data_IF_404461417937
#
_entry.id   IF_404461417937
#
_cell.length_a   1.000
_cell.length_b   1.000
_cell.length_c   1.000
_cell.angle_alpha   90.00
_cell.angle_beta   90.00
_cell.angle_gamma   90.00
#
_symmetry.space_group_name_H-M   'P 1'
#
loop_
_entity.id
_entity.type
_entity.pdbx_description
1 polymer ?
#
# COMPACT_ATOMS: atom_id res chain seq x y z
N UNK A 1 13.11 7.58 -6.03
CA UNK A 1 11.99 8.55 -5.90
C UNK A 1 10.80 8.20 -5.84
N UNK A 2 10.38 9.21 -4.96
CA UNK A 2 8.75 8.74 -4.76
C UNK A 2 7.75 8.93 -6.45
N UNK A 3 6.93 7.81 -6.16
CA UNK A 3 6.10 7.88 -7.18
C UNK A 3 4.92 9.34 -7.03
N UNK A 4 4.65 9.72 -7.88
CA UNK A 4 3.44 10.52 -7.85
C UNK A 4 1.86 9.81 -7.76
N UNK A 5 1.56 10.22 -6.52
CA UNK A 5 0.09 10.01 -6.05
C UNK A 5 -1.19 9.31 -7.41
N UNK A 6 -1.16 9.82 -8.25
CA UNK A 6 -2.00 9.12 -9.33
C UNK A 6 -1.84 8.24 -10.14
N UNK A 7 -0.27 7.88 -10.19
CA UNK A 7 0.02 6.32 -10.08
C UNK A 7 -0.15 5.50 -9.63
N UNK A 8 -0.18 5.88 -7.78
CA UNK A 8 -0.55 4.98 -6.95
C UNK A 8 -2.11 4.81 -7.07
N UNK A 9 -2.40 5.77 -7.02
CA UNK A 9 -4.46 5.92 -7.63
C UNK A 9 -4.64 4.79 -8.43
N UNK A 10 -4.08 5.23 -9.57
CA UNK A 10 -4.76 4.57 -10.59
C UNK A 10 -4.06 2.92 -10.55
N UNK A 11 -3.18 2.40 -9.77
CA UNK A 11 -3.12 0.74 -9.68
C UNK A 11 -4.32 0.31 -8.48
N UNK A 12 -4.47 1.11 -7.83
CA UNK A 12 -5.65 1.15 -6.68
C UNK A 12 -6.96 1.01 -7.36
N UNK A 13 -6.90 1.64 -8.04
CA UNK A 13 -8.32 1.73 -9.14
C UNK A 13 -8.86 0.55 -9.44
N UNK A 14 -7.37 0.24 -10.37
CA UNK A 14 -7.22 -1.19 -11.59
C UNK A 14 -7.58 -2.76 -10.39
N UNK A 15 -7.10 -2.49 -9.53
CA UNK A 15 -6.93 -3.56 -8.59
C UNK A 15 -8.62 -3.72 -7.94
N UNK A 16 -9.23 -2.75 -7.43
CA UNK A 16 -11.00 -2.37 -7.16
C UNK A 16 -11.77 -2.99 -8.26
N UNK A 17 -11.27 -2.53 -9.42
CA UNK A 17 -12.46 -2.84 -10.32
C UNK A 17 -12.13 -4.04 -11.18
N UNK A 18 -11.14 -4.56 -11.14
CA UNK A 18 -10.99 -5.65 -11.57
C UNK A 18 -11.17 -7.10 -10.26
N UNK A 19 -11.36 -6.68 -9.24
CA UNK A 19 -11.97 -7.52 -8.29
C UNK A 19 -13.35 -7.64 -8.32
N UNK A 20 -14.12 -6.20 -8.03
CA UNK A 20 -15.70 -6.07 -8.07
C UNK A 20 -16.00 -6.73 -9.28
N UNK A 21 -15.22 -6.76 -10.31
CA UNK A 21 -16.11 -7.80 -11.60
C UNK A 21 -15.41 -9.23 -11.67
N UNK A 22 -14.24 -9.15 -10.66
CA UNK A 22 -14.27 -10.68 -10.49
C UNK A 22 -15.06 -11.50 -9.67
N UNK A 23 -16.61 -10.64 -8.66
CA UNK A 23 -17.48 -10.85 -8.12
C UNK A 23 -17.08 -10.90 -6.51
N UNK A 24 -16.17 -10.21 -6.20
CA UNK A 24 -15.60 -9.37 -4.73
C UNK A 24 -17.26 -8.62 -4.66
N UNK A 25 -17.35 -8.57 -3.18
CA UNK A 25 -18.47 -7.84 -2.19
C UNK A 25 -17.41 -6.36 -2.20
N UNK A 26 -16.89 -6.74 -1.64
CA UNK A 26 -16.10 -5.45 -0.80
C UNK A 26 -14.22 -5.59 -1.02
N UNK A 27 -13.67 -4.09 -1.08
CA UNK A 27 -12.43 -4.78 -1.47
C UNK A 27 -11.70 -3.40 -1.19
N UNK A 28 -10.57 -3.71 -0.12
CA UNK A 28 -9.41 -2.33 0.14
C UNK A 28 -8.24 -2.55 -0.69
N UNK A 29 -7.54 -1.88 -1.21
CA UNK A 29 -6.36 -1.63 -1.75
C UNK A 29 -5.51 -0.53 -1.04
N UNK A 30 -4.25 -1.21 -0.81
CA UNK A 30 -3.47 -0.28 -0.07
C UNK A 30 -2.17 -0.16 -0.78
N UNK A 31 -2.02 0.85 -1.77
CA UNK A 31 -0.65 1.16 -2.83
C UNK A 31 0.00 1.73 -1.95
N UNK A 32 1.61 1.47 -1.21
CA UNK A 32 2.57 2.16 -0.85
C UNK A 32 3.83 2.05 -1.29
N UNK A 33 4.07 3.44 -1.64
CA UNK A 33 5.67 3.77 -2.08
C UNK A 33 6.31 4.16 -0.99
N UNK A 34 6.79 3.87 -0.28
CA UNK A 34 8.10 4.23 0.93
C UNK A 34 9.69 4.41 0.57
N UNK A 35 10.58 5.77 0.90
CA UNK A 35 11.74 5.96 0.34
C UNK A 35 12.16 6.08 1.88
N UNK A 36 13.22 5.62 2.44
CA UNK A 36 13.68 5.57 3.76
C UNK A 36 15.17 5.59 3.71
N UNK A 37 16.07 6.72 4.08
CA UNK A 37 17.31 7.33 4.33
C UNK A 37 18.08 6.77 5.39
N UNK A 38 18.79 5.71 5.95
CA UNK A 38 19.57 5.96 7.04
C UNK A 38 20.86 6.04 7.33
N UNK A 39 21.81 7.26 8.43
CA UNK A 39 22.72 7.15 8.05
C UNK A 39 23.62 7.21 9.53
N UNK A 40 24.53 6.34 9.86
CA UNK A 40 25.17 6.06 11.02
C UNK A 40 26.25 6.92 11.51
N UNK A 41 27.22 7.20 12.64
CA UNK A 41 28.11 7.86 12.79
C UNK A 41 28.66 6.62 13.52
N UNK A 42 30.10 6.25 13.90
CA UNK A 42 30.64 5.67 15.03
C UNK A 42 32.18 6.63 15.02
N UNK A 43 32.42 6.87 16.01
CA UNK A 43 33.38 7.74 16.07
C UNK A 43 33.73 9.01 15.51
N UNK A 44 32.36 10.01 15.01
CA UNK A 44 32.53 11.36 14.88
C UNK A 44 32.77 10.92 13.14
N UNK A 45 32.76 9.93 12.47
CA UNK A 45 32.96 9.28 10.85
C UNK A 45 31.84 8.59 10.72
N UNK A 46 31.42 9.03 9.46
CA UNK A 46 30.71 8.08 8.63
C UNK A 46 30.97 6.35 8.87
N UNK A 47 29.66 6.10 9.26
CA UNK A 47 29.86 4.52 9.55
C UNK A 47 28.74 3.99 8.28
N UNK A 48 27.67 4.28 8.12
CA UNK A 48 26.78 3.51 7.22
C UNK A 48 25.77 4.74 6.54
N UNK A 49 25.80 4.14 5.43
CA UNK A 49 24.73 4.92 4.61
C UNK A 49 23.70 4.05 3.58
N UNK A 50 22.43 3.65 3.96
CA UNK A 50 21.15 2.86 3.74
C UNK A 50 20.61 3.73 2.80
N UNK A 51 19.98 3.75 1.74
CA UNK A 51 18.89 3.82 1.04
C UNK A 51 17.62 2.49 0.78
N UNK A 52 16.97 2.69 0.85
CA UNK A 52 15.84 2.10 0.40
C UNK A 52 14.55 2.69 0.35
N UNK A 53 14.11 2.02 -1.41
CA UNK A 53 12.59 2.94 -1.72
C UNK A 53 11.68 1.25 -2.18
N UNK A 54 11.30 1.54 -1.61
CA UNK A 54 10.00 0.45 -1.66
C UNK A 54 8.67 0.57 -2.44
N UNK A 55 8.21 -0.04 -2.79
CA UNK A 55 7.20 0.12 -3.96
C UNK A 55 5.79 -0.88 -3.48
N UNK A 56 4.59 -1.61 -2.97
CA UNK A 56 3.68 -2.46 -2.47
C UNK A 56 2.46 -2.18 -2.87
N UNK A 57 1.52 -3.22 -3.12
CA UNK A 57 0.33 -2.95 -3.04
C UNK A 57 -0.29 -4.32 -1.88
N UNK A 58 -1.46 -4.15 -1.43
CA UNK A 58 -2.13 -5.05 -0.49
C UNK A 58 -3.49 -4.94 -0.61
N UNK A 59 -4.16 -5.95 -1.00
CA UNK A 59 -4.81 -6.03 -1.35
C UNK A 59 -6.08 -6.77 -0.24
N UNK A 60 -7.33 -6.48 -0.11
CA UNK A 60 -7.80 -6.96 1.32
C UNK A 60 -9.43 -7.26 0.75
N UNK A 61 -9.70 -8.44 0.17
CA UNK A 61 -10.93 -8.74 -0.66
C UNK A 61 -12.09 -9.39 0.67
N UNK A 62 -13.32 -9.21 0.54
CA UNK A 62 -14.36 -9.54 1.19
C UNK A 62 -15.43 -10.04 0.13
N UNK A 63 -15.60 -11.74 0.76
CA UNK A 63 -16.56 -12.37 -0.03
C UNK A 63 -17.51 -13.12 0.82
N UNK A 64 -19.15 -12.46 1.11
CA UNK A 64 -19.76 -12.93 2.26
C UNK A 64 -19.67 -13.45 3.07
N UNK A 65 -19.18 -12.21 4.03
CA UNK A 65 -18.22 -12.47 5.27
C UNK A 65 -17.02 -13.93 5.36
N UNK A 66 -16.42 -13.45 4.52
CA UNK A 66 -15.09 -14.23 3.86
C UNK A 66 -14.30 -12.78 3.92
N UNK A 67 -12.97 -12.68 4.41
CA UNK A 67 -11.78 -12.46 3.90
C UNK A 67 -10.29 -12.92 4.03
N UNK A 68 -9.69 -12.27 2.62
CA UNK A 68 -8.38 -12.51 3.08
C UNK A 68 -7.81 -11.01 2.31
N UNK A 69 -6.27 -11.35 2.64
CA UNK A 69 -5.29 -10.17 2.38
C UNK A 69 -4.19 -10.68 1.85
N UNK A 70 -4.09 -9.98 0.55
CA UNK A 70 -2.88 -10.74 -0.09
C UNK A 70 -1.29 -9.24 -0.64
N UNK A 71 -0.68 -9.19 -0.69
CA UNK A 71 0.46 -8.58 -0.63
C UNK A 71 1.54 -8.49 -1.93
N UNK A 72 1.89 -7.67 -2.74
CA UNK A 72 3.11 -8.52 -3.42
C UNK A 72 3.72 -6.62 -3.46
N UNK A 73 5.10 -6.66 -4.03
CA UNK A 73 6.07 -5.71 -4.60
C UNK A 73 6.03 -5.65 -6.05
N UNK A 74 5.58 -6.09 -6.94
CA UNK A 74 5.49 -6.33 -7.93
C UNK A 74 4.15 -5.57 -8.35
N UNK A 75 4.13 -4.25 -9.53
CA UNK A 75 3.06 -3.53 -9.30
C UNK A 75 3.02 -3.62 -10.96
N UNK A 76 3.67 -4.55 -11.67
CA UNK A 76 3.04 -5.30 -13.22
C UNK A 76 1.64 -5.54 -13.87
N UNK A 77 1.34 -4.82 -14.22
CA UNK A 77 0.00 -5.48 -15.02
C UNK A 77 -0.37 -6.70 -15.16
N UNK A 78 0.04 -7.85 -15.06
CA UNK A 78 -0.04 -9.21 -15.35
C UNK A 78 -0.20 -10.09 -14.19
N UNK A 79 1.38 -9.37 -13.16
CA UNK A 79 1.13 -9.54 -11.90
C UNK A 79 0.24 -9.66 -10.96
N UNK A 80 -0.73 -8.39 -10.80
CA UNK A 80 -1.70 -7.45 -10.46
C UNK A 80 -3.29 -8.64 -10.70
N UNK A 81 -2.98 -8.71 -12.30
CA UNK A 81 -4.67 -9.77 -12.54
C UNK A 81 -4.68 -10.85 -11.83
N UNK A 82 -3.04 -11.67 -11.87
CA UNK A 82 -2.95 -12.88 -11.05
C UNK A 82 -3.09 -12.87 -9.69
N UNK A 83 -2.61 -11.61 -9.00
CA UNK A 83 -2.81 -11.30 -7.73
C UNK A 83 -4.31 -11.03 -7.24
N UNK A 84 -5.07 -10.62 -7.81
CA UNK A 84 -6.46 -10.67 -7.54
C UNK A 84 -7.52 -11.76 -7.98
N UNK A 85 -6.90 -12.66 -8.96
CA UNK A 85 -6.97 -14.15 -9.22
C UNK A 85 -7.12 -14.31 -7.68
N UNK A 86 -6.14 -14.63 -7.32
CA UNK A 86 -5.09 -15.80 -6.15
C UNK A 86 -6.26 -15.08 -4.59
N UNK A 87 -6.62 -13.44 -4.93
CA UNK A 87 -7.45 -13.09 -3.84
C UNK A 87 -8.19 -13.30 -3.77
N UNK A 88 -9.38 -13.36 -4.74
CA UNK A 88 -10.70 -14.29 -4.74
C UNK A 88 -10.90 -15.42 -4.57
N UNK A 89 -9.66 -16.24 -4.88
CA UNK A 89 -9.55 -17.78 -4.66
C UNK A 89 -9.45 -17.87 -3.18
N UNK A 90 -8.27 -17.55 -2.84
CA UNK A 90 -8.15 -17.53 -1.17
C UNK A 90 -9.25 -17.03 -0.31
N UNK A 91 -10.08 -16.24 -0.56
CA UNK A 91 -11.18 -15.58 0.12
C UNK A 91 -12.06 -16.67 0.16
N UNK A 92 -12.80 -16.90 -1.17
CA UNK A 92 -13.75 -18.45 -1.07
C UNK A 92 -13.63 -19.34 -0.40
N UNK A 93 -11.93 -19.69 0.52
CA UNK A 93 -12.02 -21.15 0.98
C UNK A 93 -11.22 -20.55 2.43
N UNK A 94 -11.94 -19.74 3.05
CA UNK A 94 -11.08 -18.60 3.74
C UNK A 94 -12.62 -18.78 5.48
N UNK A 95 -12.65 -18.97 6.70
CA UNK A 95 -13.87 -19.42 7.22
C UNK A 95 -14.55 -18.34 7.14
N UNK A 96 -15.89 -18.27 7.61
CA UNK A 96 -16.97 -17.35 7.24
C UNK A 96 -16.77 -16.74 9.20
N UNK A 97 -17.05 -15.20 9.19
CA UNK A 97 -16.70 -14.47 9.89
C UNK A 97 -18.28 -13.34 10.10
N UNK A 98 -18.82 -13.54 10.92
CA UNK A 98 -20.44 -12.06 10.62
C UNK A 98 -19.57 -11.20 10.68
N UNK A 99 -18.64 -10.85 11.39
CA UNK A 99 -18.07 -9.24 11.34
C UNK A 99 -17.17 -9.05 10.56
N UNK A 100 -16.66 -9.97 9.60
CA UNK A 100 -16.14 -9.55 8.46
C UNK A 100 -16.70 -8.66 7.36
N UNK A 101 -16.74 -7.19 7.50
CA UNK A 101 -17.17 -6.26 6.67
C UNK A 101 -16.39 -4.99 6.07
N UNK A 102 -16.64 -4.08 5.77
CA UNK A 102 -16.19 -2.99 5.93
C UNK A 102 -17.50 -1.84 7.08
N UNK A 103 -16.92 -0.84 7.64
CA UNK A 103 -17.58 -0.25 8.42
C UNK A 103 -18.65 0.44 7.69
N UNK A 104 -19.76 0.69 8.29
CA UNK A 104 -20.79 1.55 7.39
C UNK A 104 -20.24 3.01 6.59
N UNK A 105 -20.81 3.29 5.95
CA UNK A 105 -20.45 4.73 4.71
C UNK A 105 -20.78 5.98 6.34
N UNK A 106 -21.72 5.73 6.49
CA UNK A 106 -21.75 6.91 7.80
C UNK A 106 -20.50 7.52 8.72
N UNK A 107 -20.06 5.88 8.72
CA UNK A 107 -18.94 5.93 9.90
C UNK A 107 -17.56 6.14 8.82
N UNK A 108 -17.25 6.84 8.05
CA UNK A 108 -16.47 6.79 7.17
C UNK A 108 -16.25 8.50 7.15
N UNK A 109 -15.10 8.49 6.99
CA UNK A 109 -14.52 10.08 6.89
C UNK A 109 -14.56 10.57 4.94
N UNK A 110 -15.22 11.34 4.91
CA UNK A 110 -15.73 11.77 3.53
C UNK A 110 -14.57 13.20 3.24
N UNK A 111 -13.90 13.75 4.41
CA UNK A 111 -13.65 14.81 4.12
C UNK A 111 -12.21 14.52 3.79
N UNK A 112 -11.42 15.19 2.94
CA UNK A 112 -9.73 15.41 2.40
C UNK A 112 -9.56 15.96 3.33
N UNK A 113 -9.12 16.26 4.12
CA UNK A 113 -7.97 17.71 5.14
C UNK A 113 -6.77 17.26 4.35
N UNK A 114 -6.07 18.71 4.19
CA UNK A 114 -4.43 18.64 4.07
C UNK A 114 -4.02 18.76 5.29
N UNK A 115 -3.49 18.04 5.88
CA UNK A 115 -3.12 17.77 7.16
C UNK A 115 -1.31 18.10 7.17
N UNK A 116 -0.76 18.62 6.33
CA UNK A 116 0.14 18.92 5.59
C UNK A 116 1.31 18.05 6.32
N UNK A 117 1.29 16.22 6.51
CA UNK A 117 1.87 15.53 7.07
C UNK A 117 3.41 15.13 6.08
N UNK A 118 3.47 15.89 5.09
CA UNK A 118 4.63 15.75 4.28
C UNK A 118 5.21 16.53 3.85
N UNK A 119 6.80 16.75 4.05
CA UNK A 119 7.87 17.97 4.08
C UNK A 119 8.70 17.27 3.00
N UNK A 120 8.62 18.15 1.71
CA UNK A 120 9.80 17.96 0.62
C UNK A 120 10.73 18.41 0.76
N UNK A 121 11.67 18.61 1.67
CA UNK A 121 12.75 18.80 2.26
C UNK A 121 13.59 17.97 2.64
N UNK A 122 14.83 17.57 1.30
CA UNK A 122 15.89 16.74 0.96
C UNK A 122 17.10 17.29 1.38
N UNK A 123 17.56 16.82 2.45
CA UNK A 123 19.05 16.75 2.94
C UNK A 123 20.10 16.15 2.09
N UNK A 124 21.52 16.44 1.24
CA UNK A 124 22.19 16.00 0.82
C UNK A 124 23.01 14.97 1.91
N UNK A 125 23.74 14.34 1.21
CA UNK A 125 24.71 13.23 2.46
C UNK A 125 25.52 14.20 3.05
N UNK A 126 26.28 15.13 2.83
CA UNK A 126 26.97 15.85 3.13
C UNK A 126 26.35 16.92 4.18
N UNK A 127 25.07 16.96 4.06
CA UNK A 127 24.69 18.03 5.08
C UNK A 127 23.83 16.94 6.19
N UNK A 128 23.49 16.49 6.09
CA UNK A 128 23.33 14.81 6.63
C UNK A 128 24.74 14.49 8.01
N UNK A 129 25.49 14.67 7.41
CA UNK A 129 26.64 14.48 8.05
C UNK A 129 27.30 15.60 9.15
N UNK A 130 26.95 16.67 8.59
CA UNK A 130 27.00 17.64 9.69
C UNK A 130 25.85 18.08 10.48
N UNK A 131 24.89 16.86 11.04
CA UNK A 131 24.14 16.73 12.19
C UNK A 131 24.67 15.51 13.32
#
# INVERSE_FOLDING_TARGET
MIKEQDYLSNIATFCIDNSKKQGATDVVVKVTNSVSENVSFRNKKLDESNRSDSLAVSITTYLDKKKSSINSSDLSRPNLEKLIEHSIESTKITPLDEYNSLPDEDLMSREKRDLKLFDETHYSNDKKIEF
#
